data_IF_835173055522
#
_entry.id   IF_835173055522
#
_cell.length_a   1.000
_cell.length_b   1.000
_cell.length_c   1.000
_cell.angle_alpha   90.00
_cell.angle_beta   90.00
_cell.angle_gamma   90.00
#
_symmetry.space_group_name_H-M   'P 1'
#
loop_
_entity.id
_entity.type
_entity.pdbx_description
1 polymer ?
#
# COMPACT_ATOMS: atom_id res chain seq x y z
N UNK A 1 19.60 -19.51 22.61
CA UNK A 1 19.23 -18.80 21.36
C UNK A 1 18.04 -19.12 21.52
N UNK A 2 16.79 -18.34 21.93
CA UNK A 2 15.71 -18.34 21.98
C UNK A 2 14.67 -18.19 20.74
N UNK A 3 14.13 -18.96 20.09
CA UNK A 3 13.41 -18.17 18.60
C UNK A 3 11.84 -17.76 19.04
N UNK A 4 12.39 -16.49 19.39
CA UNK A 4 11.28 -15.48 19.25
C UNK A 4 10.57 -14.98 18.10
N UNK A 5 10.11 -16.01 17.16
CA UNK A 5 8.65 -15.62 16.39
C UNK A 5 8.00 -15.24 16.66
N UNK A 6 7.66 -14.37 17.54
CA UNK A 6 6.53 -13.64 18.26
C UNK A 6 6.40 -12.50 17.70
N UNK A 7 6.05 -12.25 16.27
CA UNK A 7 5.96 -10.97 16.21
C UNK A 7 5.11 -10.62 14.48
N UNK A 8 4.73 -11.64 14.10
CA UNK A 8 4.60 -11.69 12.54
C UNK A 8 2.90 -12.35 12.03
N UNK A 9 2.42 -11.63 11.03
CA UNK A 9 2.67 -10.58 10.80
C UNK A 9 1.28 -9.86 9.76
N UNK A 10 0.38 -9.62 10.17
CA UNK A 10 -0.90 -8.10 9.90
C UNK A 10 -0.50 -6.95 10.05
N UNK A 11 0.37 -6.74 11.18
CA UNK A 11 0.54 -5.55 11.78
C UNK A 11 1.51 -4.72 10.96
N UNK A 12 3.01 -5.07 10.07
CA UNK A 12 3.40 -4.85 9.07
C UNK A 12 3.36 -4.72 7.92
N UNK A 13 2.21 -5.92 7.71
CA UNK A 13 1.39 -5.89 6.20
C UNK A 13 0.87 -4.12 6.11
N UNK A 14 -0.21 -4.07 7.36
CA UNK A 14 -1.07 -2.57 6.92
C UNK A 14 -0.27 -1.72 7.04
N UNK A 15 0.95 -1.93 7.65
CA UNK A 15 1.71 -0.13 7.61
C UNK A 15 2.48 -0.20 6.20
N UNK A 16 3.11 -1.65 5.56
CA UNK A 16 3.05 -1.64 4.57
C UNK A 16 2.74 -1.22 3.26
N UNK A 17 1.31 -1.73 3.16
CA UNK A 17 0.23 -1.44 2.51
C UNK A 17 -0.09 0.08 2.25
N UNK A 18 0.00 0.83 3.40
CA UNK A 18 -0.51 1.69 3.60
C UNK A 18 0.40 2.60 2.52
N UNK A 19 2.07 2.62 3.26
CA UNK A 19 3.17 3.44 1.98
C UNK A 19 3.20 2.81 1.15
N UNK A 20 2.55 1.83 0.66
CA UNK A 20 2.68 1.57 -0.71
C UNK A 20 1.63 2.62 -1.48
N UNK A 21 0.34 2.26 -0.87
CA UNK A 21 -0.43 3.36 -1.63
C UNK A 21 -0.09 4.75 -1.81
N UNK A 22 0.02 4.91 -0.39
CA UNK A 22 0.91 6.85 -0.75
C UNK A 22 2.05 6.82 -1.83
N UNK A 23 2.77 5.83 -2.04
CA UNK A 23 3.73 5.82 -2.88
C UNK A 23 3.38 6.00 -4.11
N UNK A 24 2.25 5.08 -4.53
CA UNK A 24 1.90 4.92 -5.67
C UNK A 24 1.18 5.80 -5.89
N UNK A 25 0.33 6.59 -5.19
CA UNK A 25 -0.84 8.07 -5.60
C UNK A 25 0.32 8.91 -5.47
N UNK A 26 1.77 9.10 -5.12
CA UNK A 26 2.53 10.11 -5.09
C UNK A 26 3.06 10.00 -6.86
N UNK A 27 3.10 8.50 -7.63
CA UNK A 27 3.79 8.27 -8.50
C UNK A 27 2.77 8.39 -9.53
N UNK A 28 1.31 8.31 -9.37
CA UNK A 28 0.42 8.50 -10.46
C UNK A 28 -0.29 10.19 -10.39
N UNK A 29 0.41 11.04 -9.62
CA UNK A 29 0.15 12.54 -9.78
C UNK A 29 1.27 12.89 -10.55
N UNK A 30 2.26 12.22 -10.16
CA UNK A 30 4.07 12.64 -11.62
C UNK A 30 3.29 12.06 -12.92
N UNK A 31 2.98 10.80 -12.85
CA UNK A 31 2.71 10.51 -13.98
C UNK A 31 1.57 11.65 -14.82
N UNK A 32 0.66 11.72 -13.91
CA UNK A 32 -0.20 13.12 -14.42
C UNK A 32 0.25 14.51 -14.90
N UNK A 33 0.92 14.70 -14.33
CA UNK A 33 2.12 15.87 -14.48
C UNK A 33 2.97 16.29 -16.03
N UNK A 34 3.20 15.14 -16.04
CA UNK A 34 3.94 14.39 -17.49
C UNK A 34 3.20 14.55 -18.46
N UNK A 35 1.83 14.45 -18.41
CA UNK A 35 0.96 14.35 -19.23
C UNK A 35 0.78 12.77 -19.84
N UNK A 36 1.02 11.41 -18.80
CA UNK A 36 0.81 9.90 -18.90
C UNK A 36 -0.27 9.65 -18.55
N UNK A 37 -1.23 10.10 -18.92
CA UNK A 37 -2.35 9.86 -18.42
C UNK A 37 -3.34 8.35 -17.87
N UNK A 38 -2.69 7.61 -18.73
CA UNK A 38 -3.13 6.07 -19.02
C UNK A 38 -2.54 4.92 -17.58
N UNK A 39 -1.16 5.85 -17.86
CA UNK A 39 -0.40 4.87 -17.13
C UNK A 39 -1.18 5.60 -15.28
N UNK A 40 -1.04 6.89 -15.11
CA UNK A 40 -1.04 7.59 -13.95
C UNK A 40 -2.96 6.73 -13.41
N UNK A 41 -3.54 6.76 -14.10
CA UNK A 41 -5.17 5.60 -14.11
C UNK A 41 -4.50 4.22 -13.51
N UNK A 42 -3.66 3.61 -14.27
CA UNK A 42 -3.39 2.25 -14.04
C UNK A 42 -2.60 2.19 -12.38
N UNK A 43 -1.47 3.23 -12.40
CA UNK A 43 -1.08 3.28 -11.16
C UNK A 43 -1.99 3.90 -9.73
N UNK A 44 -2.88 4.66 -9.89
CA UNK A 44 -3.97 4.86 -8.97
C UNK A 44 -4.88 3.97 -8.65
N UNK A 45 -4.83 3.06 -9.28
CA UNK A 45 -5.96 1.49 -9.14
C UNK A 45 -5.20 0.77 -8.37
N UNK A 46 -3.72 0.41 -8.42
CA UNK A 46 -2.79 -0.15 -7.63
C UNK A 46 -2.89 0.66 -6.71
N UNK A 47 -2.73 1.57 -6.54
CA UNK A 47 -2.39 2.53 -5.01
C UNK A 47 -3.79 2.39 -4.15
N UNK A 48 -5.13 2.60 -5.00
CA UNK A 48 -6.19 2.19 -3.84
C UNK A 48 -6.12 0.89 -3.67
N UNK A 49 -6.04 -0.16 -4.16
CA UNK A 49 -5.95 -1.67 -4.08
C UNK A 49 -4.88 -1.66 -2.46
N UNK A 50 -3.65 -1.55 -2.99
CA UNK A 50 -3.11 -1.72 -1.94
C UNK A 50 -3.79 -0.63 -0.38
N UNK A 51 -4.02 0.65 -0.68
CA UNK A 51 -4.95 0.77 0.55
C UNK A 51 -5.51 0.25 1.17
N UNK A 52 -6.72 -0.40 0.43
CA UNK A 52 -7.85 -1.36 1.06
C UNK A 52 -7.01 -2.60 1.14
N UNK A 53 -5.70 -2.76 1.09
CA UNK A 53 -4.88 -4.13 1.66
C UNK A 53 -4.81 -3.79 3.54
N UNK A 54 -4.99 -2.56 3.26
CA UNK A 54 -4.38 -1.61 4.43
C UNK A 54 -5.58 -1.67 5.72
N UNK A 55 -6.25 -1.31 4.98
CA UNK A 55 -7.79 -1.41 5.60
C UNK A 55 -8.27 -2.65 5.91
N UNK A 56 -8.26 -3.74 5.55
CA UNK A 56 -8.38 -5.15 5.59
C UNK A 56 -7.38 -5.66 6.94
N UNK A 57 -6.39 -5.78 6.58
CA UNK A 57 -5.15 -5.97 7.19
C UNK A 57 -5.17 -5.46 8.72
N UNK A 58 -5.45 -4.40 8.83
CA UNK A 58 -5.47 -3.76 10.29
C UNK A 58 -7.00 -4.11 10.68
N UNK A 59 -7.96 -4.38 10.45
CA UNK A 59 -9.57 -5.01 10.99
C UNK A 59 -9.28 -6.62 11.04
N UNK A 60 -8.25 -7.20 10.88
CA UNK A 60 -8.09 -8.96 11.34
C UNK A 60 -7.39 -8.60 12.58
N UNK A 61 -6.80 -7.41 12.80
CA UNK A 61 -6.24 -7.45 14.10
C UNK A 61 -6.75 -6.62 15.24
N UNK A 62 -7.37 -6.11 14.83
CA UNK A 62 -8.52 -5.56 16.42
C UNK A 62 -9.57 -6.42 16.61
#
# INVERSE_FOLDING_TARGET
>A
MDGGLQSRGAGPLAGDAAILGQALEALASKARALGLSDLAESIQVLGIEAAEIARFAAKLHH
#
